data_IF_772744493552
#
_entry.id   IF_772744493552
#
_cell.length_a   1.000
_cell.length_b   1.000
_cell.length_c   1.000
_cell.angle_alpha   90.00
_cell.angle_beta   90.00
_cell.angle_gamma   90.00
#
_symmetry.space_group_name_H-M   'P 1'
#
loop_
_entity.id
_entity.type
_entity.pdbx_description
1 polymer ?
#
# COMPACT_ATOMS: atom_id res chain seq x y z
N UNK A 1 -9.48 3.13 28.82
CA UNK A 1 -8.87 4.42 28.28
C UNK A 1 -7.54 4.43 28.38
N UNK A 2 -6.88 4.69 29.72
CA UNK A 2 -5.66 5.03 29.79
C UNK A 2 -4.67 4.21 28.94
N UNK A 3 -4.83 2.74 28.68
CA UNK A 3 -4.17 1.83 27.71
C UNK A 3 -3.56 2.48 26.38
N UNK A 4 -5.09 2.94 25.94
CA UNK A 4 -5.03 3.58 24.54
C UNK A 4 -4.37 4.83 24.64
N UNK A 5 -4.93 5.61 25.55
CA UNK A 5 -4.10 6.92 25.36
C UNK A 5 -2.56 6.87 25.38
N UNK A 6 -1.65 6.10 26.04
CA UNK A 6 -0.29 5.44 26.09
C UNK A 6 -0.09 4.85 24.72
N UNK A 7 -0.60 3.69 24.25
CA UNK A 7 -0.58 3.28 22.78
C UNK A 7 -0.49 4.60 21.62
N UNK A 8 -1.49 5.52 21.45
CA UNK A 8 -1.60 6.69 21.02
C UNK A 8 0.02 7.39 21.04
N UNK A 9 0.19 7.65 22.41
CA UNK A 9 1.48 8.55 22.30
C UNK A 9 2.28 7.90 21.87
N UNK A 10 2.75 6.57 21.82
CA UNK A 10 3.76 5.80 21.79
C UNK A 10 3.74 5.48 20.14
N UNK A 11 2.79 5.91 19.60
CA UNK A 11 2.24 5.72 18.28
C UNK A 11 3.27 7.20 17.61
N UNK A 12 2.35 7.93 18.26
CA UNK A 12 2.28 9.64 17.57
C UNK A 12 3.91 10.00 17.99
N UNK A 13 4.71 9.64 19.36
CA UNK A 13 6.49 9.28 19.44
C UNK A 13 7.36 9.16 18.41
N UNK A 14 7.08 7.85 18.06
CA UNK A 14 7.52 7.75 17.34
C UNK A 14 8.07 8.56 15.46
N UNK A 15 7.28 9.55 15.62
CA UNK A 15 7.51 10.56 14.38
C UNK A 15 8.45 11.82 14.81
N UNK A 16 8.79 11.78 16.33
CA UNK A 16 9.68 12.85 16.83
C UNK A 16 11.15 12.31 16.43
N UNK A 17 12.03 12.85 16.79
CA UNK A 17 13.53 12.17 16.73
C UNK A 17 13.34 11.65 17.90
N UNK A 18 14.55 10.11 17.93
CA UNK A 18 14.91 9.57 19.13
C UNK A 18 15.33 10.40 20.32
N UNK A 19 15.99 11.23 20.40
CA UNK A 19 16.34 12.05 21.69
C UNK A 19 15.06 12.74 22.04
N UNK A 20 14.45 13.60 20.71
CA UNK A 20 13.15 14.17 21.31
C UNK A 20 12.33 13.55 21.96
N UNK A 21 12.06 11.80 21.50
CA UNK A 21 11.31 11.35 21.88
C UNK A 21 11.22 10.69 23.48
N UNK A 22 12.77 10.68 23.70
CA UNK A 22 13.14 10.26 25.35
C UNK A 22 12.65 11.52 25.96
N UNK A 23 12.87 12.94 25.62
CA UNK A 23 12.27 13.86 26.58
C UNK A 23 10.87 13.99 26.66
N UNK A 24 10.19 14.00 25.43
CA UNK A 24 8.91 14.28 25.65
C UNK A 24 7.83 12.58 26.54
N UNK A 25 8.48 11.81 25.91
CA UNK A 25 8.36 10.62 27.08
C UNK A 25 8.30 10.71 28.46
N UNK A 26 9.38 11.85 29.23
CA UNK A 26 10.00 11.70 30.50
C UNK A 26 8.58 12.49 30.79
N UNK A 27 8.99 14.16 30.14
CA UNK A 27 7.43 15.06 30.29
C UNK A 27 6.45 14.25 30.81
N UNK A 28 6.20 13.61 29.81
CA UNK A 28 4.30 12.92 29.93
C UNK A 28 4.41 12.00 31.29
N UNK A 29 5.92 11.48 31.76
CA UNK A 29 5.71 10.54 32.63
C UNK A 29 5.74 11.66 34.36
N UNK A 30 5.86 12.71 33.73
CA UNK A 30 5.72 13.73 34.84
C UNK A 30 4.62 14.55 35.25
N UNK A 31 4.19 14.77 34.20
CA UNK A 31 3.08 15.63 34.24
C UNK A 31 1.89 14.98 34.04
N UNK A 32 1.76 13.52 34.19
CA UNK A 32 0.42 12.76 33.69
C UNK A 32 -0.17 12.69 32.81
N UNK A 33 -1.03 11.41 32.69
CA UNK A 33 -1.78 10.85 31.57
C UNK A 33 -2.90 11.39 31.26
N UNK A 34 -3.41 11.45 30.20
CA UNK A 34 -4.33 12.62 29.81
C UNK A 34 -4.58 12.65 28.18
N UNK A 35 -5.51 13.26 27.80
CA UNK A 35 -6.08 13.79 26.70
C UNK A 35 -5.42 15.24 26.00
N UNK A 36 -5.18 16.05 27.03
CA UNK A 36 -4.19 17.39 26.67
C UNK A 36 -3.11 16.75 26.33
N UNK A 37 -1.98 15.94 26.97
CA UNK A 37 -1.15 14.75 26.87
C UNK A 37 -0.71 14.77 25.21
N UNK A 38 -1.78 14.10 24.49
CA UNK A 38 -1.68 13.55 23.37
C UNK A 38 -2.13 14.53 22.47
N UNK A 39 -2.61 15.90 22.87
CA UNK A 39 -2.81 16.59 21.91
C UNK A 39 -1.58 17.57 21.65
N UNK A 40 -0.99 17.72 23.07
CA UNK A 40 0.71 18.56 23.02
C UNK A 40 1.38 17.79 22.24
N UNK A 41 1.60 16.86 22.44
CA UNK A 41 2.19 15.74 21.61
C UNK A 41 2.24 16.10 20.40
N UNK A 42 0.79 15.68 19.63
CA UNK A 42 0.07 15.64 18.22
C UNK A 42 0.81 17.72 18.05
N UNK A 43 0.68 18.63 18.72
CA UNK A 43 0.45 19.91 18.17
C UNK A 43 2.07 19.84 17.82
N UNK A 44 2.91 19.49 18.88
CA UNK A 44 4.63 19.76 19.00
C UNK A 44 4.98 18.76 17.46
N UNK A 45 4.57 17.44 17.34
CA UNK A 45 4.57 16.90 15.88
C UNK A 45 4.44 17.85 14.92
N UNK A 46 2.80 18.31 14.28
CA UNK A 46 2.26 19.07 13.31
C UNK A 46 3.58 20.09 13.46
N UNK A 47 3.71 20.88 14.01
CA UNK A 47 4.53 22.04 14.51
C UNK A 47 6.38 21.74 13.59
N UNK A 48 6.52 20.62 14.24
CA UNK A 48 7.83 20.37 13.56
C UNK A 48 7.84 19.89 12.64
N UNK A 49 6.99 19.08 11.98
CA UNK A 49 6.65 18.50 10.62
C UNK A 49 6.42 19.82 9.61
N UNK A 50 5.46 20.97 10.12
CA UNK A 50 5.46 22.12 9.14
C UNK A 50 6.42 23.22 9.01
N UNK A 51 7.38 22.57 10.12
CA UNK A 51 9.20 23.21 9.50
C UNK A 51 10.12 22.48 8.60
N UNK A 52 9.62 21.05 8.19
CA UNK A 52 10.21 20.51 7.43
C UNK A 52 9.39 20.43 5.97
N UNK A 53 8.81 21.31 5.60
CA UNK A 53 7.94 21.41 4.95
C UNK A 53 7.99 22.68 4.06
N UNK A 54 9.17 23.60 4.45
CA UNK A 54 9.64 24.40 4.02
C UNK A 54 11.02 24.18 2.96
N UNK A 55 11.43 23.38 3.38
CA UNK A 55 12.21 22.46 2.33
C UNK A 55 11.74 21.85 1.22
N UNK A 56 12.39 22.27 0.11
CA UNK A 56 11.86 21.11 -1.20
C UNK A 56 11.99 19.79 -1.00
N UNK A 57 12.62 18.97 -0.54
CA UNK A 57 12.56 17.77 -0.29
C UNK A 57 11.40 16.48 -0.21
N UNK A 58 10.85 17.17 0.76
CA UNK A 58 8.85 17.00 0.99
C UNK A 58 8.50 16.75 0.05
N UNK A 59 8.16 17.87 -0.68
CA UNK A 59 7.33 18.46 -1.59
C UNK A 59 7.66 17.35 -2.98
N UNK A 60 8.99 16.96 -3.26
CA UNK A 60 9.35 16.36 -4.46
C UNK A 60 9.09 15.00 -3.88
N UNK A 61 9.21 13.85 -2.94
CA UNK A 61 8.77 12.87 -2.02
C UNK A 61 6.94 12.76 -2.89
N UNK A 62 6.45 13.89 -1.94
CA UNK A 62 4.95 13.69 -1.96
C UNK A 62 4.42 13.55 -3.54
N UNK A 63 5.41 14.70 -4.72
CA UNK A 63 4.92 14.93 -6.14
C UNK A 63 5.02 13.85 -6.78
N UNK A 64 6.09 13.56 -6.55
CA UNK A 64 7.23 12.23 -7.72
C UNK A 64 6.53 10.51 -6.76
N UNK A 65 6.15 10.53 -5.43
CA UNK A 65 5.94 9.30 -5.29
C UNK A 65 4.69 8.65 -4.29
N UNK A 66 4.16 9.85 -3.83
CA UNK A 66 2.81 9.65 -2.75
C UNK A 66 1.92 9.88 -3.83
N UNK A 67 1.82 11.16 -4.31
CA UNK A 67 0.60 11.04 -5.35
C UNK A 67 0.57 10.27 -6.50
N UNK A 68 1.26 9.56 -7.12
CA UNK A 68 1.08 8.80 -8.23
C UNK A 68 0.89 7.49 -8.11
N UNK A 69 2.20 7.13 -6.99
CA UNK A 69 2.17 6.05 -6.31
C UNK A 69 0.16 5.11 -5.59
N UNK A 70 -0.13 6.76 -4.58
CA UNK A 70 -1.71 6.48 -3.99
C UNK A 70 -2.04 6.11 -5.09
N UNK A 71 -2.64 7.56 -6.09
CA UNK A 71 -3.56 7.55 -6.76
C UNK A 71 -3.60 5.87 -8.08
N UNK A 72 -2.55 5.56 -8.39
CA UNK A 72 -2.26 3.95 -8.87
C UNK A 72 -3.03 2.88 -8.41
N UNK A 73 -2.23 3.04 -6.48
CA UNK A 73 -2.76 1.89 -5.69
C UNK A 73 -4.01 1.96 -5.46
N UNK A 74 -4.30 2.78 -5.18
CA UNK A 74 -6.23 3.37 -5.25
C UNK A 74 -6.87 2.52 -6.39
N UNK A 75 -6.80 2.93 -7.46
CA UNK A 75 -7.44 2.35 -8.51
C UNK A 75 -7.39 0.94 -8.66
N UNK A 76 -6.04 0.50 -8.42
CA UNK A 76 -5.77 -1.15 -8.90
C UNK A 76 -6.97 -1.55 -7.77
N UNK A 77 -6.41 -0.89 -6.13
CA UNK A 77 -7.08 -1.52 -5.60
C UNK A 77 -8.08 -1.57 -5.10
N UNK A 78 -9.13 -0.76 -5.86
CA UNK A 78 -10.50 -0.74 -5.89
C UNK A 78 -10.53 -1.66 -6.83
N UNK A 79 -10.23 -1.79 -8.54
CA UNK A 79 -10.66 -2.84 -9.02
C UNK A 79 -10.39 -4.29 -8.87
N UNK A 80 -9.35 -4.36 -8.06
CA UNK A 80 -9.34 -6.12 -7.77
C UNK A 80 -10.23 -6.46 -6.56
N UNK A 81 -10.87 -5.30 -5.85
CA UNK A 81 -11.07 -5.68 -4.48
C UNK A 81 -12.68 -5.65 -4.94
N UNK A 82 -13.21 -4.95 -6.34
CA UNK A 82 -14.82 -4.89 -7.21
C UNK A 82 -14.45 -6.74 -7.91
N UNK A 83 -13.61 -7.36 -8.30
CA UNK A 83 -13.85 -8.29 -8.95
C UNK A 83 -13.41 -9.12 -7.68
N UNK A 84 -12.99 -8.85 -6.96
CA UNK A 84 -12.98 -10.22 -5.55
C UNK A 84 -14.16 -10.24 -4.92
N UNK A 85 -14.94 -8.81 -4.56
CA UNK A 85 -16.40 -8.51 -4.22
C UNK A 85 -17.42 -9.49 -5.49
N UNK A 86 -17.06 -8.98 -6.04
CA UNK A 86 -17.97 -10.19 -7.53
C UNK A 86 -17.69 -11.84 -7.41
N UNK A 87 -16.60 -12.42 -6.79
CA UNK A 87 -16.56 -14.19 -7.42
C UNK A 87 -16.67 -14.20 -5.84
N UNK A 88 -16.24 -13.30 -4.91
CA UNK A 88 -16.85 -13.95 -3.51
C UNK A 88 -18.14 -14.18 -2.97
N UNK A 89 -19.09 -13.02 -3.68
CA UNK A 89 -20.60 -13.11 -3.90
C UNK A 89 -20.98 -14.40 -4.15
N UNK A 90 -20.61 -14.65 -5.60
CA UNK A 90 -20.68 -15.64 -6.45
C UNK A 90 -20.63 -17.32 -5.68
N UNK A 91 -19.44 -17.10 -4.83
CA UNK A 91 -18.91 -18.51 -4.51
C UNK A 91 -18.98 -18.69 -2.81
N UNK A 92 -19.36 -18.03 -2.27
CA UNK A 92 -19.90 -18.01 -0.63
C UNK A 92 -21.46 -17.79 -0.74
N UNK A 93 -22.15 -17.38 -1.27
CA UNK A 93 -24.08 -16.78 -1.10
C UNK A 93 -24.42 -18.11 -2.24
N UNK A 94 -23.76 -18.44 -3.28
CA UNK A 94 -24.35 -19.38 -3.98
C UNK A 94 -23.76 -20.95 -4.19
N UNK A 95 -23.20 -21.16 -2.78
CA UNK A 95 -22.04 -21.95 -2.71
C UNK A 95 -22.82 -22.95 -2.84
N UNK A 96 -22.76 -24.57 -3.94
CA UNK A 96 -23.06 -25.65 -3.55
C UNK A 96 -21.61 -26.81 -3.88
N UNK A 97 -22.32 -27.84 -3.19
CA UNK A 97 -21.39 -29.27 -4.06
C UNK A 97 -21.31 -29.18 -4.79
N UNK A 98 -22.18 -28.67 -6.11
CA UNK A 98 -21.70 -29.13 -7.43
C UNK A 98 -20.92 -28.80 -7.96
N UNK A 99 -20.14 -26.87 -7.31
CA UNK A 99 -19.00 -26.66 -7.55
C UNK A 99 -17.66 -27.31 -7.81
N UNK A 100 -17.65 -28.28 -6.81
CA UNK A 100 -16.56 -29.72 -6.31
C UNK A 100 -16.72 -30.74 -6.90
N UNK A 101 -17.81 -30.66 -7.72
CA UNK A 101 -17.82 -32.11 -8.47
C UNK A 101 -17.60 -32.00 -10.15
N UNK A 102 -18.10 -30.60 -10.27
CA UNK A 102 -17.88 -30.25 -12.03
C UNK A 102 -16.03 -29.92 -12.21
N UNK A 103 -15.46 -30.68 -13.05
CA UNK A 103 -14.03 -30.11 -13.47
C UNK A 103 -13.81 -28.88 -13.54
N UNK A 104 -15.18 -28.48 -15.03
CA UNK A 104 -14.90 -27.25 -15.13
C UNK A 104 -15.08 -26.00 -14.16
N UNK A 105 -15.81 -26.26 -13.15
CA UNK A 105 -16.33 -25.62 -11.83
C UNK A 105 -14.69 -25.28 -11.28
N UNK A 106 -13.95 -26.61 -10.69
CA UNK A 106 -12.74 -26.74 -9.95
C UNK A 106 -12.20 -26.21 -10.37
N UNK A 107 -11.55 -25.98 -11.78
CA UNK A 107 -10.84 -25.63 -12.31
C UNK A 107 -11.15 -23.91 -12.65
N UNK A 108 -12.21 -22.99 -12.45
CA UNK A 108 -12.44 -22.14 -12.39
C UNK A 108 -12.36 -21.28 -11.25
N UNK A 109 -12.67 -22.24 -9.72
CA UNK A 109 -12.34 -21.80 -8.49
C UNK A 109 -11.16 -21.81 -8.59
N UNK A 110 -10.05 -22.57 -8.78
CA UNK A 110 -8.76 -22.85 -8.42
C UNK A 110 -8.18 -21.24 -9.50
N UNK A 111 -8.50 -21.49 -10.48
CA UNK A 111 -8.01 -20.60 -11.47
C UNK A 111 -8.47 -19.19 -10.97
N UNK A 112 -9.47 -18.47 -10.10
CA UNK A 112 -10.00 -17.53 -9.56
C UNK A 112 -9.09 -17.03 -8.53
N UNK A 113 -9.06 -18.24 -7.17
CA UNK A 113 -8.64 -18.22 -5.84
C UNK A 113 -6.70 -18.11 -6.27
N UNK A 114 -6.21 -18.22 -6.83
CA UNK A 114 -4.76 -18.24 -6.88
C UNK A 114 -4.55 -17.13 -7.99
N UNK A 115 -5.42 -16.32 -9.03
CA UNK A 115 -5.50 -15.28 -9.76
C UNK A 115 -5.66 -14.14 -8.28
N UNK A 116 -6.46 -14.07 -7.73
CA UNK A 116 -6.39 -13.10 -6.63
C UNK A 116 -5.71 -13.07 -5.62
N UNK A 117 -5.03 -14.49 -5.40
CA UNK A 117 -3.90 -14.59 -4.62
C UNK A 117 -2.48 -13.91 -4.44
N UNK A 118 -2.67 -14.13 -6.07
CA UNK A 118 -1.11 -13.40 -6.79
C UNK A 118 -1.35 -11.89 -6.99
N UNK A 119 -2.78 -11.33 -7.69
CA UNK A 119 -2.91 -10.08 -7.34
C UNK A 119 -2.50 -9.59 -6.07
N UNK A 120 -2.83 -10.36 -4.85
CA UNK A 120 -3.09 -9.59 -3.71
C UNK A 120 -1.57 -9.36 -3.28
N UNK A 121 -0.94 -10.55 -3.14
CA UNK A 121 0.87 -10.36 -3.17
C UNK A 121 1.50 -9.68 -3.97
N UNK A 122 1.23 -9.26 -5.40
CA UNK A 122 1.47 -8.33 -6.07
C UNK A 122 1.05 -6.85 -5.33
N UNK A 123 0.01 -6.84 -5.11
CA UNK A 123 -0.64 -5.53 -4.65
C UNK A 123 0.44 -5.01 -3.00
N UNK A 124 0.23 -6.31 -2.47
CA UNK A 124 1.30 -5.99 -0.76
C UNK A 124 2.81 -5.64 -1.35
N UNK A 125 3.29 -6.43 -2.24
CA UNK A 125 4.86 -5.82 -2.40
C UNK A 125 5.01 -4.57 -3.23
N UNK A 126 3.90 -4.16 -4.26
CA UNK A 126 4.00 -2.27 -4.52
C UNK A 126 3.66 -1.93 -3.45
N UNK A 127 2.74 -1.43 -2.69
CA UNK A 127 2.42 -1.30 -1.40
C UNK A 127 3.88 -1.05 -0.53
N UNK A 128 4.16 -1.82 -0.05
CA UNK A 128 5.30 -2.47 0.94
C UNK A 128 6.69 -1.43 0.13
N UNK A 129 7.02 -1.52 -1.25
CA UNK A 129 8.13 -1.12 -1.62
C UNK A 129 8.12 0.29 -1.76
N UNK A 130 7.00 0.97 -2.30
CA UNK A 130 6.60 2.28 -1.78
C UNK A 130 6.42 2.72 -0.68
N UNK A 131 6.22 2.26 0.82
CA UNK A 131 6.49 2.54 1.94
C UNK A 131 8.25 2.45 1.80
N UNK A 132 8.92 1.11 2.12
CA UNK A 132 10.22 1.26 1.69
C UNK A 132 11.17 2.57 1.25
N UNK A 133 10.76 2.73 -0.34
CA UNK A 133 11.14 3.83 -0.64
C UNK A 133 11.27 5.35 -0.05
N UNK A 134 10.38 6.02 0.62
CA UNK A 134 9.52 6.78 1.60
C UNK A 134 10.23 6.14 2.55
N UNK A 135 10.18 5.40 3.37
CA UNK A 135 11.11 5.35 4.80
C UNK A 135 12.70 5.52 4.61
N UNK A 136 13.48 5.29 3.30
CA UNK A 136 14.44 5.36 2.98
C UNK A 136 14.57 7.04 2.62
N UNK A 137 14.47 7.74 1.87
CA UNK A 137 14.03 8.84 1.21
C UNK A 137 13.90 9.92 2.04
N UNK A 138 13.24 9.99 3.45
CA UNK A 138 12.63 10.87 3.96
C UNK A 138 12.42 10.01 5.60
N UNK A 139 13.36 9.69 6.30
CA UNK A 139 13.64 9.06 7.60
C UNK A 139 12.75 9.88 8.77
N UNK A 140 12.69 11.53 8.72
CA UNK A 140 11.69 12.41 9.44
C UNK A 140 10.36 12.30 9.18
N UNK A 141 10.09 12.52 7.73
CA UNK A 141 9.00 12.57 7.32
C UNK A 141 8.23 11.30 6.85
N UNK A 142 8.76 10.21 7.10
CA UNK A 142 8.32 8.69 6.57
C UNK A 142 6.88 8.47 6.85
N UNK A 143 6.41 8.99 8.31
CA UNK A 143 5.05 8.74 9.09
C UNK A 143 4.02 9.26 8.12
N UNK A 144 4.37 10.72 7.91
CA UNK A 144 3.53 11.76 7.36
C UNK A 144 3.10 11.57 5.71
N UNK A 145 4.12 10.76 5.22
CA UNK A 145 4.29 10.44 3.96
C UNK A 145 3.50 9.35 3.84
N UNK A 146 3.59 8.38 4.76
CA UNK A 146 3.04 6.82 4.77
C UNK A 146 1.33 7.11 5.31
N UNK A 147 1.33 8.21 5.73
CA UNK A 147 -0.42 8.52 6.29
C UNK A 147 -0.88 8.95 4.90
N UNK A 148 -0.09 10.28 4.20
CA UNK A 148 -0.62 10.75 3.15
C UNK A 148 -1.26 9.85 1.82
N UNK A 149 0.25 9.10 1.49
CA UNK A 149 -0.07 7.63 0.71
C UNK A 149 -1.05 6.66 0.48
N UNK A 150 -1.61 6.35 2.41
CA UNK A 150 -2.75 5.87 2.97
C UNK A 150 -3.99 6.69 2.32
N UNK A 151 -4.01 7.90 2.74
CA UNK A 151 -4.96 8.57 2.55
C UNK A 151 -5.48 9.00 1.03
N UNK A 152 -4.17 8.87 0.58
CA UNK A 152 -4.24 9.35 -1.34
C UNK A 152 -4.85 7.74 -1.71
N UNK A 153 -4.69 6.72 -0.77
CA UNK A 153 -5.01 5.56 -1.47
C UNK A 153 -6.53 5.47 -1.19
N UNK A 154 -7.01 6.20 0.12
CA UNK A 154 -8.10 5.99 0.10
C UNK A 154 -9.33 6.94 -0.64
N UNK A 155 -8.79 8.15 -0.51
CA UNK A 155 -9.52 9.17 -1.57
C UNK A 155 -9.08 9.09 -2.65
N UNK A 156 -8.73 8.82 -3.35
CA UNK A 156 -8.01 8.76 -4.80
C UNK A 156 -8.85 8.49 -5.79
N UNK A 157 -9.75 7.33 -5.40
CA UNK A 157 -11.15 6.72 -6.31
C UNK A 157 -12.23 7.53 -6.12
N UNK A 158 -12.11 8.53 -5.28
CA UNK A 158 -13.52 9.12 -4.85
C UNK A 158 -15.01 8.36 -4.20
N UNK A 159 -14.28 7.16 -4.35
CA UNK A 159 -15.65 6.12 -3.99
C UNK A 159 -14.78 5.12 -3.00
N UNK A 160 -15.64 5.37 -1.43
CA UNK A 160 -15.36 4.00 -0.53
C UNK A 160 -16.16 2.95 -1.35
N UNK A 161 -16.46 2.91 -2.67
CA UNK A 161 -17.59 2.07 -2.73
C UNK A 161 -17.38 1.42 -4.75
N UNK A 162 -17.54 0.35 -4.53
CA UNK A 162 -17.38 0.31 -6.21
C UNK A 162 -18.50 0.93 -7.25
N UNK A 163 -17.74 1.32 -8.32
CA UNK A 163 -18.35 1.66 -9.70
C UNK A 163 -20.48 0.67 -9.56
N UNK A 164 -20.95 1.55 -9.22
CA UNK A 164 -22.32 1.84 -9.59
C UNK A 164 -22.42 1.25 -10.67
N UNK A 165 -21.82 1.04 -11.36
CA UNK A 165 -22.43 1.54 -12.79
C UNK A 165 -23.01 0.66 -14.29
N UNK A 166 -22.30 -1.23 -13.41
CA UNK A 166 -22.88 -1.98 -13.83
C UNK A 166 -24.41 -2.73 -13.58
N UNK A 167 -25.09 -2.69 -14.15
CA UNK A 167 -26.36 -3.15 -13.40
C UNK A 167 -26.01 -4.53 -13.25
N UNK A 168 -25.38 -5.21 -14.07
CA UNK A 168 -25.34 -7.60 -14.09
C UNK A 168 -25.05 -7.21 -12.46
N UNK A 169 -24.24 -6.51 -11.75
CA UNK A 169 -23.64 -6.80 -10.11
C UNK A 169 -24.61 -6.36 -9.12
N UNK A 170 -25.59 -5.99 -9.91
CA UNK A 170 -26.41 -5.03 -8.67
C UNK A 170 -26.43 -6.08 -7.19
N UNK A 171 -27.11 -7.30 -7.72
CA UNK A 171 -26.70 -8.29 -6.96
C UNK A 171 -26.21 -8.12 -5.75
N UNK A 172 -24.67 -8.67 -6.27
CA UNK A 172 -23.20 -8.95 -5.43
C UNK A 172 -23.10 -7.51 -4.80
N UNK A 173 -23.28 -6.62 -4.79
CA UNK A 173 -23.51 -5.09 -4.33
C UNK A 173 -24.23 -4.37 -3.82
N UNK A 174 -25.36 -4.92 -3.59
CA UNK A 174 -26.42 -4.90 -2.57
C UNK A 174 -26.02 -5.22 -1.27
N UNK A 175 -25.52 -6.06 -1.36
CA UNK A 175 -24.99 -6.03 0.00
C UNK A 175 -24.08 -5.26 0.62
N UNK A 176 -23.92 -4.39 2.06
CA UNK A 176 -23.42 -3.96 2.53
C UNK A 176 -21.73 -4.68 2.35
N UNK A 177 -21.35 -5.35 2.52
CA UNK A 177 -20.28 -6.21 3.37
C UNK A 177 -19.45 -5.91 1.80
N UNK A 178 -19.98 -6.74 0.45
CA UNK A 178 -18.90 -7.12 -0.74
C UNK A 178 -18.81 -5.16 -1.26
N UNK A 179 -19.72 -4.79 -1.20
CA UNK A 179 -19.70 -2.88 -1.20
C UNK A 179 -18.84 -2.14 -0.71
N UNK A 180 -18.85 -2.43 0.65
CA UNK A 180 -18.34 -1.75 0.88
C UNK A 180 -17.07 -1.91 2.33
N UNK A 181 -17.67 -3.01 3.24
CA UNK A 181 -16.51 -4.02 3.96
C UNK A 181 -15.42 -4.34 3.95
N UNK A 182 -15.62 -5.14 2.38
CA UNK A 182 -14.39 -6.16 2.01
C UNK A 182 -13.75 -4.83 1.41
N UNK A 183 -13.79 -4.16 0.57
CA UNK A 183 -13.12 -3.74 -0.63
C UNK A 183 -11.92 -2.43 0.30
N UNK A 184 -13.10 -2.24 1.70
CA UNK A 184 -12.04 -1.30 2.67
C UNK A 184 -11.18 -1.98 3.30
N UNK A 185 -11.55 -3.04 3.68
CA UNK A 185 -10.68 -4.15 4.49
C UNK A 185 -9.29 -4.69 3.67
N UNK A 186 -9.76 -5.19 2.69
CA UNK A 186 -8.68 -5.47 1.69
C UNK A 186 -7.99 -3.90 1.28
N UNK A 187 -8.24 -3.40 1.10
CA UNK A 187 -6.93 -1.39 0.95
C UNK A 187 -6.23 -1.66 2.55
N UNK A 188 -7.06 -2.19 3.65
CA UNK A 188 -6.23 -1.40 4.76
C UNK A 188 -4.86 -2.69 4.99
N UNK A 189 -5.12 -4.01 4.59
CA UNK A 189 -4.77 -4.85 4.76
C UNK A 189 -3.52 -5.11 3.73
N UNK A 190 -3.75 -5.10 2.74
CA UNK A 190 -3.17 -5.36 1.04
C UNK A 190 -2.37 -4.28 1.00
N UNK A 191 -2.55 -2.35 1.04
CA UNK A 191 -1.84 -1.02 1.06
C UNK A 191 -1.24 -0.90 2.19
N UNK A 192 -1.94 0.32 2.73
CA UNK A 192 -1.75 0.66 3.88
C UNK A 192 -0.88 -0.35 5.23
N UNK A 193 -1.19 -1.59 5.43
CA UNK A 193 -0.06 -1.89 6.52
C UNK A 193 1.23 -2.75 5.69
N UNK A 194 0.90 -2.85 4.40
CA UNK A 194 2.37 -3.50 4.15
C UNK A 194 2.93 -1.78 3.79
N UNK A 195 2.47 -0.64 3.42
CA UNK A 195 3.51 0.45 2.89
C UNK A 195 4.08 0.89 4.34
N UNK A 196 3.10 0.99 5.34
CA UNK A 196 3.82 0.95 6.77
C UNK A 196 4.60 0.77 7.50
N UNK A 197 4.55 -0.90 7.21
CA UNK A 197 5.50 -1.81 7.09
C UNK A 197 7.33 -1.60 6.53
N UNK A 198 6.84 -1.60 5.32
CA UNK A 198 7.63 -1.07 4.26
C UNK A 198 8.16 0.19 4.58
N UNK A 199 7.77 1.19 4.97
CA UNK A 199 8.66 2.63 5.85
C UNK A 199 9.25 2.28 7.07
N UNK A 200 8.61 1.42 7.70
CA UNK A 200 9.47 1.19 9.27
C UNK A 200 10.70 0.63 9.37
N UNK A 201 10.66 -0.40 7.80
CA UNK A 201 12.01 -1.11 7.26
C UNK A 201 12.61 0.00 6.73
N UNK A 202 12.61 0.74 5.73
CA UNK A 202 13.24 1.57 5.25
C UNK A 202 13.89 2.88 5.96
N UNK A 203 13.32 2.77 6.81
CA UNK A 203 13.67 3.66 8.41
C UNK A 203 15.08 3.03 8.57
N UNK A 204 15.42 1.73 9.18
CA UNK A 204 15.78 1.22 10.08
C UNK A 204 17.06 0.75 9.58
N UNK A 205 16.85 0.41 7.96
CA UNK A 205 17.88 -0.40 7.19
C UNK A 205 19.40 0.33 6.59
N UNK A 206 20.19 0.03 7.67
CA UNK A 206 21.51 -0.20 7.06
C UNK A 206 21.60 -1.08 6.07
N UNK A 207 21.96 -0.90 4.86
CA UNK A 207 21.86 -2.01 3.40
C UNK A 207 21.56 -3.18 4.23
N UNK A 208 19.74 -3.69 3.53
CA UNK A 208 19.42 -4.49 3.06
C UNK A 208 20.80 -5.83 2.70
N UNK A 209 20.49 -7.16 3.00
CA UNK A 209 21.34 -8.16 2.62
C UNK A 209 21.03 -8.10 1.16
N UNK A 210 21.99 -7.50 0.04
CA UNK A 210 22.27 -7.68 -1.22
C UNK A 210 21.27 -8.82 -2.30
N UNK A 211 21.29 -9.96 -1.31
CA UNK A 211 21.07 -11.33 -1.94
C UNK A 211 19.19 -10.90 -1.74
N UNK A 212 19.31 -10.64 -0.74
CA UNK A 212 17.40 -11.06 -0.53
C UNK A 212 17.03 -9.77 -0.83
N UNK A 213 17.51 -8.73 -0.77
CA UNK A 213 17.02 -7.26 -1.82
C UNK A 213 17.06 -8.17 -3.60
N UNK A 214 17.83 -8.30 -4.38
CA UNK A 214 17.95 -8.95 -5.67
C UNK A 214 16.69 -10.09 -5.90
N UNK A 215 16.49 -11.19 -4.74
CA UNK A 215 15.03 -11.82 -5.02
C UNK A 215 13.73 -11.32 -4.87
N UNK A 216 13.71 -10.33 -4.16
CA UNK A 216 12.65 -9.73 -3.84
C UNK A 216 12.11 -8.69 -4.70
N UNK A 217 13.20 -8.17 -5.38
CA UNK A 217 13.26 -7.32 -6.70
C UNK A 217 12.92 -8.31 -8.17
N UNK A 218 13.07 -9.29 -7.79
CA UNK A 218 13.04 -10.07 -9.79
C UNK A 218 11.76 -10.72 -8.81
N UNK A 219 11.26 -11.53 -7.75
CA UNK A 219 9.87 -11.69 -8.02
C UNK A 219 8.81 -10.43 -7.97
N UNK A 220 9.02 -9.55 -7.39
CA UNK A 220 8.03 -8.31 -7.41
C UNK A 220 8.22 -7.90 -9.34
N UNK A 221 9.33 -8.06 -10.04
CA UNK A 221 9.50 -7.55 -11.22
C UNK A 221 8.45 -8.80 -12.12
N UNK A 222 9.01 -9.89 -11.79
CA UNK A 222 7.53 -11.00 -12.37
C UNK A 222 6.20 -10.91 -12.04
N UNK A 223 5.62 -10.72 -10.76
CA UNK A 223 4.42 -10.51 -10.00
C UNK A 223 4.03 -9.05 -11.26
N UNK A 224 4.58 -7.66 -11.91
CA UNK A 224 4.62 -6.79 -12.19
C UNK A 224 4.41 -7.06 -13.57
N UNK A 225 5.37 -7.79 -14.21
CA UNK A 225 5.08 -8.33 -15.43
C UNK A 225 3.68 -9.32 -15.86
N UNK A 226 3.32 -9.79 -15.00
CA UNK A 226 2.31 -11.17 -14.75
C UNK A 226 0.80 -10.14 -14.72
N UNK A 227 1.05 -8.57 -14.08
CA UNK A 227 0.25 -7.76 -13.73
C UNK A 227 -0.28 -6.95 -15.66
N UNK A 228 0.56 -6.50 -16.18
CA UNK A 228 1.18 -5.66 -17.04
C UNK A 228 -0.02 -5.57 -18.38
N UNK A 229 -0.26 -6.79 -18.49
CA UNK A 229 -1.84 -7.20 -19.38
C UNK A 229 -3.36 -6.81 -19.36
N UNK A 230 -3.31 -6.26 -17.94
CA UNK A 230 -4.41 -5.04 -17.34
C UNK A 230 -4.06 -4.33 -17.65
N UNK A 231 -2.75 -3.71 -17.33
CA UNK A 231 -2.53 -2.09 -17.38
C UNK A 231 -2.38 -1.45 -18.45
N UNK A 232 -1.71 -2.67 -19.54
CA UNK A 232 -1.91 -1.67 -20.88
C UNK A 232 -2.88 -2.24 -21.51
N UNK A 233 -4.07 -2.49 -21.48
CA UNK A 233 -5.16 -2.05 -22.35
C UNK A 233 -5.73 -3.37 -23.21
N UNK A 234 -4.20 -4.34 -23.20
CA UNK A 234 -4.28 -5.27 -23.96
C UNK A 234 -5.75 -6.49 -23.42
N UNK A 235 -6.34 -6.82 -24.13
CA UNK A 235 -7.50 -8.26 -24.10
C UNK A 235 -6.50 -9.58 -23.97
N UNK A 236 -5.57 -9.67 -22.57
CA UNK A 236 -5.56 -11.17 -22.60
C UNK A 236 -6.28 -11.68 -21.82
N UNK A 237 -7.35 -12.07 -22.40
CA UNK A 237 -7.11 -14.26 -22.87
C UNK A 237 -7.61 -14.67 -21.11
N UNK A 238 -7.12 -14.34 -20.44
CA UNK A 238 -7.64 -15.14 -18.90
C UNK A 238 -8.24 -14.75 -18.32
N UNK A 239 -9.74 -14.01 -18.13
CA UNK A 239 -11.00 -14.26 -17.96
C UNK A 239 -11.38 -13.04 -19.11
N UNK A 240 -12.43 -13.62 -20.07
CA UNK A 240 -12.64 -13.35 -21.06
C UNK A 240 -14.06 -12.33 -20.47
N UNK A 241 -14.25 -11.87 -18.85
CA UNK A 241 -15.46 -11.68 -18.50
C UNK A 241 -15.11 -10.63 -17.08
N UNK A 242 -14.04 -10.14 -16.94
CA UNK A 242 -13.20 -9.25 -16.24
C UNK A 242 -13.21 -7.42 -16.91
N UNK A 243 -13.82 -7.11 -16.59
CA UNK A 243 -14.32 -5.59 -17.65
C UNK A 243 -13.66 -5.15 -18.20
N UNK A 244 -13.51 -4.57 -19.35
CA UNK A 244 -12.61 -3.71 -20.41
C UNK A 244 -12.67 -1.89 -19.68
N UNK A 245 -11.53 -1.91 -18.62
CA UNK A 245 -11.56 -0.41 -18.56
C UNK A 245 -11.13 0.09 -19.05
N UNK A 246 -11.36 0.81 -19.91
CA UNK A 246 -10.30 1.35 -21.28
C UNK A 246 -9.18 1.82 -20.63
N UNK A 247 -7.96 1.43 -20.69
CA UNK A 247 -7.25 1.58 -20.08
C UNK A 247 -6.58 3.21 -21.03
N UNK A 248 -7.30 4.26 -20.32
CA UNK A 248 -6.76 5.84 -20.68
C UNK A 248 -5.21 5.94 -20.14
N UNK A 249 -4.78 6.13 -21.10
CA UNK A 249 -3.20 6.09 -21.37
C UNK A 249 -2.60 6.72 -19.88
N UNK A 250 -3.31 7.48 -18.80
CA UNK A 250 -2.78 7.83 -17.97
C UNK A 250 -2.65 6.50 -16.80
N UNK A 251 -3.26 5.65 -17.09
CA UNK A 251 -3.21 4.16 -16.08
C UNK A 251 -1.63 3.81 -16.50
N UNK A 252 -1.56 3.81 -17.97
CA UNK A 252 -0.29 3.67 -18.33
C UNK A 252 1.01 4.01 -17.54
N UNK A 253 1.19 5.09 -17.96
CA UNK A 253 1.63 6.12 -17.47
C UNK A 253 1.66 5.93 -15.86
N UNK A 254 0.56 5.80 -15.38
CA UNK A 254 0.93 5.57 -13.50
C UNK A 254 1.46 4.18 -13.26
N UNK A 255 1.41 3.09 -14.11
CA UNK A 255 1.81 2.42 -14.20
C UNK A 255 3.24 1.70 -14.27
N UNK A 256 4.07 2.91 -14.98
CA UNK A 256 5.15 2.92 -14.91
C UNK A 256 5.68 3.85 -13.66
N UNK A 257 5.63 4.04 -13.19
CA UNK A 257 5.80 4.71 -11.58
C UNK A 257 6.32 4.04 -10.58
N UNK A 258 4.98 2.55 -10.80
CA UNK A 258 5.29 1.72 -10.00
C UNK A 258 6.62 1.00 -10.14
N UNK A 259 7.59 0.82 -10.99
CA UNK A 259 8.91 0.43 -11.65
C UNK A 259 9.88 1.15 -10.27
N UNK A 260 9.69 2.62 -9.87
CA UNK A 260 10.40 3.48 -9.47
C UNK A 260 10.94 3.03 -8.29
N UNK A 261 9.70 2.86 -6.98
CA UNK A 261 10.34 2.19 -5.99
C UNK A 261 11.22 0.91 -6.32
N UNK A 262 10.84 -0.01 -7.16
CA UNK A 262 12.15 -1.35 -7.63
C UNK A 262 13.20 -0.89 -8.28
N UNK A 263 13.29 0.53 -9.25
CA UNK A 263 14.58 0.64 -9.20
C UNK A 263 15.25 1.82 -8.17
N UNK A 264 14.60 2.40 -7.26
CA UNK A 264 15.52 2.58 -6.11
C UNK A 264 16.43 1.54 -5.38
N UNK A 265 15.29 0.75 -4.92
CA UNK A 265 15.84 -0.55 -4.29
C UNK A 265 16.94 -1.29 -5.10
N UNK A 266 17.11 -1.30 -6.19
CA UNK A 266 18.10 -1.79 -7.48
C UNK A 266 19.40 -0.70 -6.93
N UNK A 267 19.18 0.48 -6.80
CA UNK A 267 20.37 1.61 -6.84
C UNK A 267 20.83 1.15 -6.11
N UNK A 268 20.13 1.06 -4.79
CA UNK A 268 20.93 0.70 -2.70
C UNK A 268 21.62 0.03 -2.83
N UNK A 269 21.18 -1.59 -3.77
CA UNK A 269 22.61 -2.76 -3.70
C UNK A 269 23.56 -2.67 -4.49
N UNK A 270 22.80 -2.02 -5.85
CA UNK A 270 24.50 -1.55 -6.24
C UNK A 270 25.20 -0.62 -5.51
N UNK A 271 24.74 0.21 -5.16
CA UNK A 271 25.93 0.92 -4.16
C UNK A 271 26.37 0.77 -2.82
N UNK A 272 25.73 -0.05 -2.40
CA UNK A 272 26.29 -1.14 -1.35
C UNK A 272 27.07 -2.18 -1.90
N UNK A 273 27.08 -2.76 -3.07
CA UNK A 273 28.32 -3.61 -3.63
C UNK A 273 29.62 -3.04 -3.89
N UNK A 274 29.31 -1.74 -4.78
CA UNK A 274 30.53 -0.67 -5.02
C UNK A 274 31.18 -0.13 -4.53
N UNK A 275 30.34 0.72 -3.30
CA UNK A 275 31.16 1.84 -2.69
C UNK A 275 31.63 1.63 -1.58
N UNK A 276 31.94 0.08 -1.32
CA UNK A 276 33.41 -0.02 -0.50
C UNK A 276 35.01 0.17 -1.04
N UNK A 277 35.51 1.60 -1.14
CA UNK A 277 36.55 1.63 -1.37
C UNK A 277 37.62 0.20 -0.85
N UNK A 278 38.26 -0.25 -1.91
CA UNK A 278 38.91 -1.07 -1.49
C UNK A 278 40.12 -0.18 -0.38
N UNK A 279 40.09 -1.25 0.79
CA UNK A 279 40.89 -0.59 2.27
C UNK A 279 42.11 -1.18 1.65
N UNK A 280 42.86 -0.27 1.59
CA UNK A 280 44.59 -0.38 0.88
C UNK A 280 45.05 -0.16 2.53
#
# INVERSE_FOLDING_TARGET
MRKFSRFLVDVVSRALQPDEREVVLGDLQETGEGFRAVQDVVGLVVRRQATLWTHWRPWLALVTVVAPLGVFLSHISAAWAGGTAIYSWLYVDNWTWGYLRSPGARHELAWTVLGFGLDYVTLASWAWASGYTLGSLSRETSWLNAALLSLVTFVGTGSLTVQSANPFNAAAFSLTFYRAILPTSLRAVLVVIPAYWGACVGRRSTAVSGQRTTIGVVVMGILTLRTFPFLSGGYLVLSPRMFPIPADWHLKVLGLTVAWPLTYMVAGVWRSRWGKPAAG
#
